data_IF_009622669493
#
_entry.id   IF_009622669493
#
_cell.length_a   1.000
_cell.length_b   1.000
_cell.length_c   1.000
_cell.angle_alpha   90.00
_cell.angle_beta   90.00
_cell.angle_gamma   90.00
#
_symmetry.space_group_name_H-M   'P 1'
#
loop_
_entity.id
_entity.type
_entity.pdbx_description
1 polymer ?
#
# COMPACT_ATOMS: atom_id res chain seq x y z
N UNK A 1 -61.77 6.21 -16.57
CA UNK A 1 -60.37 6.54 -17.17
C UNK A 1 -59.51 6.03 -15.92
N UNK A 2 -58.90 4.88 -16.10
CA UNK A 2 -58.18 4.29 -15.49
C UNK A 2 -57.04 5.33 -14.99
N UNK A 3 -56.47 5.12 -13.15
CA UNK A 3 -55.89 6.37 -12.56
C UNK A 3 -54.47 5.89 -13.10
N UNK A 4 -54.02 4.97 -13.57
CA UNK A 4 -52.76 4.96 -14.34
C UNK A 4 -52.53 5.33 -15.48
N UNK A 5 -53.41 6.00 -16.09
CA UNK A 5 -53.75 6.00 -17.53
C UNK A 5 -53.75 8.01 -17.38
N UNK A 6 -54.51 8.37 -16.46
CA UNK A 6 -54.43 9.47 -16.21
C UNK A 6 -52.98 10.80 -15.67
N UNK A 7 -52.37 9.42 -13.99
CA UNK A 7 -50.68 9.85 -13.88
C UNK A 7 -50.01 9.50 -14.33
N UNK A 8 -49.66 8.98 -15.49
CA UNK A 8 -48.71 7.95 -16.21
C UNK A 8 -47.37 8.84 -15.94
N UNK A 9 -47.48 9.62 -16.74
CA UNK A 9 -46.12 10.77 -16.47
C UNK A 9 -45.94 11.37 -15.45
N UNK A 10 -46.62 11.52 -14.17
CA UNK A 10 -45.92 11.63 -12.67
C UNK A 10 -45.26 10.62 -12.10
N UNK A 11 -46.17 9.17 -12.70
CA UNK A 11 -45.46 7.83 -12.31
C UNK A 11 -44.07 7.76 -12.99
N UNK A 12 -43.67 8.13 -13.98
CA UNK A 12 -42.57 7.74 -15.07
C UNK A 12 -41.80 8.60 -13.66
N UNK A 13 -41.93 9.54 -13.92
CA UNK A 13 -41.25 11.06 -13.43
C UNK A 13 -41.25 10.32 -11.89
N UNK A 14 -41.66 9.86 -11.50
CA UNK A 14 -41.42 9.33 -9.99
C UNK A 14 -40.46 8.11 -9.82
N UNK A 15 -40.76 7.02 -10.75
CA UNK A 15 -39.65 5.80 -10.74
C UNK A 15 -38.41 6.26 -11.05
N UNK A 16 -37.90 7.37 -12.39
CA UNK A 16 -37.27 7.89 -12.78
C UNK A 16 -36.49 8.61 -12.09
N UNK A 17 -36.77 9.19 -11.25
CA UNK A 17 -36.61 10.25 -9.53
C UNK A 17 -35.97 9.46 -8.93
N UNK A 18 -36.62 8.06 -8.23
CA UNK A 18 -35.80 7.06 -7.40
C UNK A 18 -34.71 6.08 -8.34
N UNK A 19 -34.95 5.86 -9.48
CA UNK A 19 -33.81 5.18 -9.86
C UNK A 19 -32.94 6.23 -9.71
N UNK A 20 -32.64 7.72 -10.17
CA UNK A 20 -31.39 8.74 -10.19
C UNK A 20 -31.32 8.62 -8.83
N UNK A 21 -32.08 8.36 -7.65
CA UNK A 21 -31.09 8.71 -6.30
C UNK A 21 -30.48 7.60 -6.10
N UNK A 22 -31.16 6.07 -6.22
CA UNK A 22 -30.56 5.19 -6.26
C UNK A 22 -29.17 4.84 -6.80
N UNK A 23 -29.28 5.25 -7.95
CA UNK A 23 -27.80 5.40 -8.74
C UNK A 23 -27.20 6.19 -8.35
N UNK A 24 -27.27 7.70 -7.88
CA UNK A 24 -26.59 8.29 -6.53
C UNK A 24 -25.89 7.69 -5.58
N UNK A 25 -26.97 6.93 -4.42
CA UNK A 25 -26.24 6.23 -3.67
C UNK A 25 -25.37 5.16 -4.03
N UNK A 26 -25.82 4.37 -4.97
CA UNK A 26 -24.83 3.44 -5.26
C UNK A 26 -24.04 4.07 -6.16
N UNK A 27 -23.44 5.43 -6.58
CA UNK A 27 -22.18 5.43 -6.93
C UNK A 27 -21.28 6.67 -5.68
N UNK A 28 -22.40 6.52 -4.64
CA UNK A 28 -21.81 7.41 -3.58
C UNK A 28 -21.13 6.30 -2.60
N UNK A 29 -21.60 5.11 -2.85
CA UNK A 29 -21.13 3.67 -1.73
C UNK A 29 -20.14 3.20 -2.65
N UNK A 30 -20.05 3.07 -4.22
CA UNK A 30 -19.34 3.11 -4.92
C UNK A 30 -18.16 4.34 -5.14
N UNK A 31 -17.85 5.23 -4.53
CA UNK A 31 -16.65 5.49 -3.99
C UNK A 31 -16.14 4.79 -3.35
N UNK A 32 -15.00 4.09 -4.08
CA UNK A 32 -14.05 3.20 -3.56
C UNK A 32 -12.75 3.95 -2.85
N UNK A 33 -12.47 3.95 -2.12
CA UNK A 33 -11.54 4.21 -1.94
C UNK A 33 -10.28 3.74 -2.24
N UNK A 34 -9.83 5.26 -3.90
CA UNK A 34 -8.77 4.68 -4.70
C UNK A 34 -7.07 5.01 -3.99
N UNK A 35 -6.86 4.19 -3.11
CA UNK A 35 -5.45 4.22 -2.68
C UNK A 35 -4.49 3.86 -3.76
N UNK A 36 -3.23 5.01 -3.77
CA UNK A 36 -2.31 4.90 -4.46
C UNK A 36 -0.94 4.47 -3.48
N UNK A 37 0.08 4.19 -4.17
CA UNK A 37 1.46 3.96 -3.58
C UNK A 37 1.73 5.01 -2.93
N UNK A 38 1.41 6.15 -3.12
CA UNK A 38 2.01 7.39 -2.52
C UNK A 38 1.32 7.43 -0.82
N UNK A 39 0.36 6.63 -0.97
CA UNK A 39 -0.49 6.92 0.59
C UNK A 39 0.41 5.36 1.33
N UNK A 40 1.26 4.54 1.48
CA UNK A 40 2.09 3.50 1.71
C UNK A 40 2.78 5.02 2.41
N UNK A 41 3.13 4.21 4.03
CA UNK A 41 3.86 4.78 5.04
C UNK A 41 4.66 3.33 5.65
N UNK A 42 5.74 3.34 5.04
CA UNK A 42 6.36 2.31 4.86
C UNK A 42 7.48 3.57 5.50
N UNK A 43 8.79 2.56 7.01
CA UNK A 43 9.75 3.22 7.24
C UNK A 43 11.23 2.17 7.09
N UNK A 44 12.11 2.52 6.69
CA UNK A 44 13.55 2.23 6.60
C UNK A 44 14.55 2.61 7.47
N UNK A 45 15.26 2.13 8.21
CA UNK A 45 16.06 2.59 8.89
C UNK A 45 17.16 1.89 9.25
N UNK A 46 18.64 2.39 9.30
CA UNK A 46 19.58 3.72 8.50
C UNK A 46 19.48 3.49 6.93
N UNK A 47 19.10 4.49 5.92
CA UNK A 47 19.40 4.30 4.86
C UNK A 47 20.75 3.64 4.33
N UNK A 48 21.91 3.94 5.45
CA UNK A 48 23.28 3.43 4.89
C UNK A 48 23.71 2.69 6.52
N UNK A 49 24.23 1.44 5.89
CA UNK A 49 25.05 0.60 6.87
C UNK A 49 26.35 0.10 6.60
N UNK A 50 26.42 -0.43 7.72
CA UNK A 50 27.65 -1.32 7.11
C UNK A 50 27.41 -2.94 7.16
N UNK A 51 28.37 -3.90 6.88
CA UNK A 51 28.07 -5.36 6.94
C UNK A 51 28.07 -6.00 8.37
N UNK A 52 26.78 -6.66 8.33
CA UNK A 52 26.20 -6.55 9.83
C UNK A 52 25.60 -6.07 10.61
N UNK A 53 25.26 -4.82 10.28
CA UNK A 53 24.30 -3.87 11.12
C UNK A 53 22.58 -4.42 10.98
N UNK A 54 22.33 -3.65 11.87
CA UNK A 54 20.77 -4.26 12.11
C UNK A 54 20.01 -3.22 11.14
N UNK A 55 19.13 -2.98 10.00
CA UNK A 55 18.33 -2.61 9.24
C UNK A 55 16.66 -3.16 10.29
N UNK A 56 16.60 -1.68 10.42
CA UNK A 56 15.09 -1.69 11.21
C UNK A 56 13.71 -1.34 9.72
N UNK A 57 13.08 -2.06 9.44
CA UNK A 57 12.17 -1.84 9.05
C UNK A 57 10.53 -1.70 9.68
N UNK A 58 9.56 -0.81 9.40
CA UNK A 58 8.28 -1.05 9.70
C UNK A 58 7.15 -0.11 8.62
N UNK A 59 5.88 -0.59 8.84
CA UNK A 59 4.85 -0.87 8.20
C UNK A 59 3.57 -0.09 8.91
N UNK A 60 3.70 1.18 8.42
CA UNK A 60 2.29 2.04 9.15
C UNK A 60 1.28 2.66 8.61
N UNK A 61 0.80 1.65 7.19
CA UNK A 61 -0.03 1.44 6.04
C UNK A 61 -1.50 1.44 7.05
N UNK A 62 -2.26 1.95 6.99
CA UNK A 62 -3.66 1.99 7.64
C UNK A 62 -4.67 1.30 6.73
N UNK A 63 -4.52 1.59 5.36
CA UNK A 63 -5.79 0.13 4.45
C UNK A 63 -5.41 -0.80 3.85
N UNK A 64 -3.55 -1.41 4.64
CA UNK A 64 -3.19 -2.52 4.37
C UNK A 64 -4.02 -3.84 4.57
N UNK A 65 -4.20 -4.31 3.55
CA UNK A 65 -5.04 -5.56 4.53
C UNK A 65 -3.77 -7.16 4.63
N UNK A 66 -3.18 -7.17 3.31
CA UNK A 66 -1.64 -7.64 3.35
C UNK A 66 0.09 -6.84 3.07
N UNK A 67 0.69 -7.66 3.50
CA UNK A 67 1.72 -6.60 3.40
C UNK A 67 2.92 -7.56 3.33
N UNK A 68 4.12 -7.11 2.16
CA UNK A 68 5.37 -7.78 2.08
C UNK A 68 6.45 -7.12 1.56
N UNK A 69 7.65 -7.50 2.89
CA UNK A 69 9.01 -6.03 2.47
C UNK A 69 9.77 -7.80 1.87
N UNK A 70 10.24 -6.86 0.71
CA UNK A 70 11.41 -7.60 -0.17
C UNK A 70 12.84 -6.60 0.01
N UNK A 71 13.88 -7.39 0.53
CA UNK A 71 15.09 -6.95 0.58
C UNK A 71 15.39 -6.69 0.00
N UNK A 72 15.87 -7.26 -1.36
CA UNK A 72 16.90 -7.03 -2.19
C UNK A 72 17.93 -8.23 -2.31
N UNK A 73 17.69 -9.06 -0.95
CA UNK A 73 19.64 -9.69 -1.30
C UNK A 73 18.42 -11.19 -1.19
N UNK A 74 17.27 -11.74 -1.77
CA UNK A 74 16.71 -12.79 -2.19
C UNK A 74 15.84 -13.49 -0.60
N UNK A 75 15.73 -12.55 0.50
CA UNK A 75 14.81 -12.76 1.42
C UNK A 75 13.59 -11.82 1.53
N UNK A 76 12.73 -12.18 2.43
CA UNK A 76 11.75 -11.35 2.88
C UNK A 76 10.73 -11.52 3.87
N UNK A 77 9.99 -10.77 4.23
CA UNK A 77 8.80 -10.79 5.30
C UNK A 77 7.34 -10.41 5.34
N UNK A 78 6.42 -10.88 5.82
CA UNK A 78 5.35 -10.74 5.82
C UNK A 78 5.16 -9.76 7.26
N UNK A 79 5.93 -9.98 8.35
CA UNK A 79 5.47 -8.64 9.15
C UNK A 79 5.29 -7.45 9.77
N UNK A 80 4.51 -6.83 10.37
CA UNK A 80 4.52 -5.48 10.03
C UNK A 80 6.03 -4.83 10.37
N UNK A 81 6.40 -4.96 11.17
CA UNK A 81 7.87 -4.36 11.74
C UNK A 81 8.95 -5.61 11.57
N UNK A 82 10.09 -5.17 11.80
CA UNK A 82 11.19 -5.86 12.43
C UNK A 82 12.79 -5.63 12.53
N UNK A 83 13.62 -6.57 12.12
CA UNK A 83 15.10 -6.58 11.32
C UNK A 83 15.34 -6.94 10.12
N UNK A 84 16.38 -7.10 10.07
CA UNK A 84 16.93 -7.38 8.67
C UNK A 84 18.13 -6.96 8.59
N UNK A 85 19.29 -7.83 8.12
CA UNK A 85 20.91 -7.71 8.37
C UNK A 85 21.35 -8.16 6.90
N UNK A 86 22.19 -7.28 6.52
CA UNK A 86 22.89 -7.82 5.39
C UNK A 86 24.58 -8.15 5.43
N UNK A 87 24.42 -9.29 4.62
CA UNK A 87 25.95 -10.32 4.73
C UNK A 87 27.18 -9.48 3.99
N UNK A 88 26.36 -9.15 2.58
CA UNK A 88 27.65 -8.66 2.36
C UNK A 88 27.07 -7.30 1.73
N UNK A 89 28.21 -6.35 1.21
CA UNK A 89 28.08 -5.07 0.70
C UNK A 89 27.41 -4.70 -0.25
N UNK A 90 26.48 -3.92 -1.20
CA UNK A 90 26.07 -3.44 -2.18
C UNK A 90 24.98 -2.45 -1.82
N UNK A 91 24.67 -1.63 -2.96
CA UNK A 91 23.40 -1.56 -3.18
C UNK A 91 21.84 -2.33 -3.02
N UNK A 92 21.07 -2.09 -2.21
CA UNK A 92 19.71 -2.58 -2.06
C UNK A 92 18.92 -2.03 -1.84
N UNK A 93 17.89 -2.59 -2.79
CA UNK A 93 16.59 -2.07 -2.77
C UNK A 93 15.61 -2.66 -2.26
N UNK A 94 15.30 -2.09 -0.93
CA UNK A 94 14.05 -2.71 -0.09
C UNK A 94 12.49 -2.44 -0.69
N UNK A 95 11.76 -3.13 -1.15
CA UNK A 95 10.38 -2.66 -1.36
C UNK A 95 9.32 -3.62 -0.21
N UNK A 96 8.86 -2.52 0.37
CA UNK A 96 7.05 -2.64 0.26
C UNK A 96 6.03 -3.10 -0.44
N UNK A 97 5.15 -4.11 -0.71
CA UNK A 97 4.34 -4.88 -1.26
C UNK A 97 3.37 -4.72 -0.22
N UNK A 98 2.12 -3.63 -0.52
CA UNK A 98 0.88 -3.48 0.08
C UNK A 98 -0.24 -4.42 -1.11
N UNK A 99 -0.88 -5.29 -0.63
CA UNK A 99 -2.61 -6.06 -0.90
C UNK A 99 -1.76 -6.80 -2.08
N UNK A 100 -0.42 -6.83 -2.85
CA UNK A 100 -0.17 -7.49 -3.72
C UNK A 100 -0.56 -6.41 -5.23
N UNK A 101 -0.69 -4.73 -4.90
CA UNK A 101 -1.26 -4.31 -5.96
C UNK A 101 -0.35 -2.88 -5.90
N UNK A 102 -0.08 -2.32 -4.48
CA UNK A 102 0.83 -1.09 -4.83
C UNK A 102 2.26 -1.50 -3.77
N UNK A 103 3.48 -0.84 -4.30
CA UNK A 103 4.95 -1.01 -3.76
C UNK A 103 5.53 0.35 -3.37
N UNK A 104 6.22 0.52 -2.53
CA UNK A 104 6.68 1.64 -2.50
C UNK A 104 8.50 1.02 -1.68
N UNK A 105 9.35 1.65 -2.27
CA UNK A 105 11.11 1.32 -2.61
C UNK A 105 11.86 1.96 -1.59
N UNK A 106 12.53 1.86 -1.16
CA UNK A 106 14.12 2.16 0.22
C UNK A 106 15.28 1.78 -0.25
N UNK A 107 15.56 3.06 -0.86
CA UNK A 107 17.05 2.56 -1.41
C UNK A 107 18.01 2.61 0.08
N UNK A 108 18.85 1.34 0.28
CA UNK A 108 19.31 1.43 1.07
C UNK A 108 21.06 0.50 0.95
N UNK A 109 21.96 1.50 1.08
CA UNK A 109 23.39 1.40 1.26
C UNK A 109 24.44 0.71 2.11
N UNK A 110 24.75 -0.44 1.52
CA UNK A 110 25.41 -1.33 3.05
C UNK A 110 26.85 -1.30 2.33
N UNK A 111 27.94 -1.08 3.01
CA UNK A 111 29.31 -0.74 3.26
C UNK A 111 29.94 -1.82 3.95
N UNK A 112 31.17 -2.10 3.55
CA UNK A 112 31.90 -3.02 4.20
C UNK A 112 32.27 -2.87 5.24
N UNK A 113 32.53 -3.77 6.31
CA UNK A 113 32.89 -3.24 7.67
C UNK A 113 34.51 -3.16 7.13
N UNK A 114 34.71 -2.55 8.13
CA UNK A 114 36.51 -1.90 7.79
C UNK A 114 37.19 -2.94 8.98
N UNK A 115 37.69 -3.96 8.53
CA UNK A 115 38.60 -4.53 9.61
C UNK A 115 40.09 -3.82 9.72
N UNK A 116 40.35 -3.20 11.19
CA UNK A 116 41.37 -2.60 11.63
C UNK A 116 42.57 -3.33 10.99
N UNK A 117 43.37 -2.82 9.97
CA UNK A 117 44.72 -3.45 9.90
C UNK A 117 45.31 -4.09 11.17
N UNK A 118 45.88 -5.03 11.14
CA UNK A 118 46.61 -6.09 12.60
C UNK A 118 47.60 -5.03 12.30
N UNK A 119 48.05 -4.21 13.53
CA UNK A 119 49.07 -3.57 13.99
C UNK A 119 50.51 -4.53 13.85
#
# INVERSE_FOLDING_TARGET
MNYFQKNKKNIIIGVIATLLIAALVALWLQKKVIHSADDIVGVVYPSSLKVGDTLLFEDKTQFAKTKKWIFGDGTSSDKNSGFHFYNRPGYYQVTLIIDNKYSKSFPVMVSARSIPKPV
#
